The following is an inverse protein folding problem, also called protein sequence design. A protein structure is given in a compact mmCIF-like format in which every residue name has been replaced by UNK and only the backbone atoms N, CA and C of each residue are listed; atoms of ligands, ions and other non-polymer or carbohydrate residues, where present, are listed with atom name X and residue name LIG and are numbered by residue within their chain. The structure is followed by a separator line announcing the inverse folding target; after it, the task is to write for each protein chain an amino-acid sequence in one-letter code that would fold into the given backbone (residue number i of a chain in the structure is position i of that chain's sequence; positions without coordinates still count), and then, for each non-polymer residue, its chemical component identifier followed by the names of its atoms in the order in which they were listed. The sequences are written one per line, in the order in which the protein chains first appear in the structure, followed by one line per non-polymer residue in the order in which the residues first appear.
data_IF_470552459891
#
_entry.id   IF_470552459891
#
_cell.length_a   1.000
_cell.length_b   1.000
_cell.length_c   1.000
_cell.angle_alpha   90.00
_cell.angle_beta   90.00
_cell.angle_gamma   90.00
#
_symmetry.space_group_name_H-M   'P 1'
#
loop_
_entity.id
_entity.type
_entity.pdbx_description
1 polymer ?
#
# COMPACT_ATOMS: atom_id res chain seq x y z
N UNK A 1 -21.78 21.45 -8.80
CA UNK A 1 -20.37 21.44 -8.12
C UNK A 1 -19.13 20.78 -8.61
N UNK A 2 -18.09 21.05 -8.15
CA UNK A 2 -17.12 20.32 -8.44
C UNK A 2 -17.37 18.94 -8.15
N UNK A 3 -16.58 18.01 -8.87
CA UNK A 3 -16.35 16.46 -8.40
C UNK A 3 -15.14 16.46 -7.61
N UNK A 4 -15.41 15.44 -6.52
CA UNK A 4 -14.16 14.93 -5.91
C UNK A 4 -13.96 13.38 -6.03
N UNK A 5 -12.88 12.89 -6.78
CA UNK A 5 -12.65 11.90 -7.04
C UNK A 5 -12.17 11.22 -5.76
N UNK A 6 -12.12 9.99 -5.77
CA UNK A 6 -11.73 9.13 -4.39
C UNK A 6 -9.75 9.17 -4.73
N UNK A 7 -9.24 9.00 -5.44
CA UNK A 7 -8.01 8.88 -5.39
C UNK A 7 -8.05 9.93 -7.01
N UNK A 8 -6.60 10.57 -7.11
CA UNK A 8 -6.23 11.30 -8.67
C UNK A 8 -4.77 11.27 -8.32
N UNK A 9 -3.97 10.79 -9.65
CA UNK A 9 -2.85 11.02 -10.38
C UNK A 9 -2.21 12.17 -10.03
N UNK A 10 -0.97 12.14 -9.39
CA UNK A 10 -0.32 13.71 -10.00
C UNK A 10 0.94 13.01 -10.93
N UNK A 11 1.18 14.00 -11.45
CA UNK A 11 2.47 14.05 -12.07
C UNK A 11 2.98 15.35 -12.13
N UNK A 12 4.16 16.02 -11.67
CA UNK A 12 4.51 17.04 -11.98
C UNK A 12 5.26 17.86 -13.64
N UNK A 13 5.11 18.80 -13.61
CA UNK A 13 6.46 19.56 -14.81
C UNK A 13 7.22 18.95 -14.83
N UNK A 14 8.04 18.36 -13.63
CA UNK A 14 9.78 18.43 -13.52
C UNK A 14 9.18 16.86 -14.33
N UNK A 15 8.60 16.56 -13.40
CA UNK A 15 8.54 14.45 -14.62
C UNK A 15 8.25 14.55 -15.91
N UNK A 16 7.32 15.55 -16.83
CA UNK A 16 7.30 15.50 -17.89
C UNK A 16 8.79 16.47 -18.68
N UNK A 17 9.45 17.24 -17.84
CA UNK A 17 10.37 17.31 -18.51
C UNK A 17 11.78 16.09 -18.42
N UNK A 18 11.90 15.77 -17.15
CA UNK A 18 12.94 14.61 -17.60
C UNK A 18 12.58 13.39 -18.36
N UNK A 19 11.29 13.17 -18.24
CA UNK A 19 11.42 11.97 -19.30
C UNK A 19 11.11 12.79 -20.97
N UNK A 20 10.57 13.85 -21.05
CA UNK A 20 11.09 14.52 -22.63
C UNK A 20 13.04 14.55 -22.80
N UNK A 21 13.55 14.70 -21.72
CA UNK A 21 14.98 15.48 -21.68
C UNK A 21 15.98 13.80 -22.36
N UNK A 22 15.07 12.88 -21.69
CA UNK A 22 15.82 11.50 -21.35
C UNK A 22 15.49 10.92 -23.21
N UNK A 23 14.22 11.21 -23.24
CA UNK A 23 14.02 10.94 -24.65
C UNK A 23 14.76 11.57 -25.79
N UNK A 24 14.88 12.97 -25.70
CA UNK A 24 15.78 13.74 -26.75
C UNK A 24 16.88 13.15 -26.56
N UNK A 25 17.87 12.97 -25.68
CA UNK A 25 18.83 12.52 -25.47
C UNK A 25 19.05 11.08 -25.66
N UNK A 26 17.88 10.08 -25.41
CA UNK A 26 17.89 8.64 -26.57
C UNK A 26 17.99 8.41 -27.64
N UNK A 27 17.25 9.11 -28.64
CA UNK A 27 17.35 9.62 -30.10
C UNK A 27 18.28 8.69 -30.63
N UNK A 28 19.23 9.13 -30.49
CA UNK A 28 20.81 8.52 -30.91
C UNK A 28 21.34 7.23 -30.09
N UNK A 29 20.60 6.32 -29.53
CA UNK A 29 20.88 5.14 -29.35
C UNK A 29 21.31 4.77 -27.88
N UNK A 30 21.11 5.77 -26.79
CA UNK A 30 21.19 5.37 -25.08
C UNK A 30 19.75 4.31 -25.48
N UNK A 31 20.10 3.04 -24.25
CA UNK A 31 19.53 2.15 -24.51
C UNK A 31 18.49 2.43 -22.74
N UNK A 32 17.24 2.40 -23.00
CA UNK A 32 16.13 3.20 -22.43
C UNK A 32 15.80 2.02 -21.05
N UNK A 33 16.23 0.94 -20.98
CA UNK A 33 16.30 -0.38 -20.12
C UNK A 33 17.02 0.17 -18.90
N UNK A 34 17.29 -0.42 -17.92
CA UNK A 34 17.93 0.04 -16.25
C UNK A 34 19.65 0.67 -16.59
N UNK A 35 19.23 1.61 -16.64
CA UNK A 35 20.36 2.63 -16.81
C UNK A 35 20.26 3.66 -15.94
N UNK A 36 20.94 4.71 -15.85
CA UNK A 36 21.93 6.05 -15.14
C UNK A 36 20.08 6.63 -14.32
N UNK A 37 19.07 6.71 -15.07
CA UNK A 37 17.83 7.24 -14.23
C UNK A 37 17.70 6.70 -12.88
N UNK A 38 17.68 5.18 -13.34
CA UNK A 38 17.19 4.27 -12.74
C UNK A 38 18.11 4.23 -11.23
N UNK A 39 19.65 4.07 -11.39
CA UNK A 39 20.42 4.07 -10.40
C UNK A 39 20.30 5.49 -9.89
N UNK A 40 20.24 6.76 -10.28
CA UNK A 40 19.95 7.85 -10.07
C UNK A 40 18.48 8.09 -8.83
N UNK A 41 17.28 7.03 -9.16
CA UNK A 41 16.18 7.51 -8.59
C UNK A 41 16.31 6.23 -7.17
N UNK A 42 17.15 5.18 -7.77
CA UNK A 42 17.39 4.34 -6.01
C UNK A 42 17.93 5.03 -4.94
N UNK A 43 19.24 5.71 -5.72
CA UNK A 43 19.72 6.77 -4.92
C UNK A 43 18.83 7.68 -3.91
N UNK A 44 18.56 8.70 -4.95
CA UNK A 44 17.58 9.45 -4.44
C UNK A 44 16.23 9.45 -3.14
N UNK A 45 15.77 7.97 -4.02
CA UNK A 45 14.71 7.66 -3.26
C UNK A 45 15.11 7.43 -1.94
N UNK A 46 16.05 6.88 -1.35
CA UNK A 46 16.73 6.13 -0.40
C UNK A 46 17.91 7.40 0.45
N UNK A 47 18.34 8.24 -0.05
CA UNK A 47 18.17 9.61 0.66
C UNK A 47 17.25 10.03 0.99
N UNK A 48 16.60 10.33 0.37
CA UNK A 48 14.41 11.15 0.62
C UNK A 48 14.25 10.62 1.94
N UNK A 49 14.31 9.12 1.76
CA UNK A 49 13.59 8.65 2.61
C UNK A 49 14.28 7.89 4.18
N UNK A 50 15.64 8.69 4.36
CA UNK A 50 16.96 7.99 5.10
C UNK A 50 17.03 6.21 4.98
N UNK A 51 16.67 5.73 4.28
CA UNK A 51 17.14 4.25 3.77
C UNK A 51 18.41 3.94 3.36
N UNK A 52 18.57 3.16 3.61
CA UNK A 52 20.07 2.61 3.73
C UNK A 52 20.63 2.49 1.83
N UNK A 53 19.75 1.49 1.61
CA UNK A 53 19.68 1.25 -0.09
C UNK A 53 18.10 0.98 -0.71
N UNK A 54 18.04 1.12 -1.85
CA UNK A 54 16.61 0.74 -2.42
C UNK A 54 17.12 -0.17 -3.62
N UNK A 55 15.87 -0.75 -3.92
CA UNK A 55 16.20 -1.63 -5.51
C UNK A 55 15.13 -1.39 -6.25
N UNK A 56 15.01 -0.37 -7.24
CA UNK A 56 13.57 0.04 -8.17
C UNK A 56 13.17 -1.74 -8.50
N UNK A 57 12.02 -1.40 -8.75
CA UNK A 57 11.37 -2.73 -9.81
C UNK A 57 10.33 -2.28 -10.58
N UNK A 58 9.64 -2.67 -11.24
CA UNK A 58 8.55 -2.58 -12.42
C UNK A 58 7.30 -2.57 -11.54
N UNK A 59 6.99 -2.92 -10.55
CA UNK A 59 6.00 -2.83 -9.39
C UNK A 59 6.13 -2.72 -7.89
N UNK A 60 5.03 -2.70 -7.24
CA UNK A 60 5.22 -3.24 -5.99
C UNK A 60 4.67 -4.34 -5.75
N UNK A 61 4.26 -5.27 -6.68
CA UNK A 61 3.79 -6.27 -6.37
C UNK A 61 5.17 -7.06 -7.40
N UNK A 62 6.16 -6.86 -8.09
CA UNK A 62 7.19 -7.59 -8.49
C UNK A 62 8.53 -7.08 -6.82
N UNK A 63 8.50 -6.24 -6.10
CA UNK A 63 8.79 -6.03 -4.78
C UNK A 63 8.51 -6.85 -3.85
N UNK A 64 7.09 -7.32 -3.87
CA UNK A 64 6.93 -8.74 -2.71
C UNK A 64 7.35 -9.68 -3.06
N UNK A 65 7.27 -10.19 -4.46
CA UNK A 65 7.27 -11.75 -4.93
C UNK A 65 9.06 -11.78 -4.75
N UNK A 66 9.46 -10.54 -4.82
CA UNK A 66 11.52 -10.98 -5.06
C UNK A 66 11.31 -11.22 -3.11
N UNK A 67 11.19 -10.18 -2.34
CA UNK A 67 10.60 -10.48 -1.01
C UNK A 67 10.55 -11.34 -0.35
N UNK A 68 9.65 -12.25 -0.90
CA UNK A 68 8.87 -14.18 -0.61
C UNK A 68 10.40 -14.58 -1.53
N UNK A 69 10.70 -14.17 -2.30
CA UNK A 69 12.24 -15.18 -2.96
C UNK A 69 13.28 -15.24 -2.33
N UNK A 70 13.38 -14.10 -1.45
CA UNK A 70 14.92 -13.82 -0.67
C UNK A 70 14.08 -14.45 0.61
N UNK A 71 13.27 -13.84 0.96
CA UNK A 71 12.92 -14.62 1.98
C UNK A 71 12.73 -16.41 2.41
N UNK A 72 12.94 -16.67 0.94
CA UNK A 72 13.56 -18.51 0.57
C UNK A 72 11.96 -19.28 1.59
N UNK A 73 10.91 -18.27 0.94
CA UNK A 73 9.49 -19.00 1.56
C UNK A 73 8.98 -20.06 0.16
N UNK A 74 8.95 -21.05 1.13
CA UNK A 74 8.62 -21.97 0.05
C UNK A 74 7.53 -23.51 0.46
N UNK A 75 7.31 -24.53 -0.25
CA UNK A 75 5.81 -25.66 0.00
C UNK A 75 5.57 -25.64 1.52
N UNK A 76 6.57 -25.87 2.43
CA UNK A 76 5.86 -26.22 3.99
C UNK A 76 5.48 -25.01 4.45
N UNK A 77 5.99 -23.72 4.16
CA UNK A 77 5.97 -22.78 4.88
C UNK A 77 4.73 -21.71 4.82
N UNK A 78 4.25 -21.23 5.82
CA UNK A 78 3.08 -20.65 6.42
C UNK A 78 3.70 -19.21 6.42
N UNK A 79 3.00 -17.82 5.55
CA UNK A 79 3.12 -16.84 5.81
C UNK A 79 1.45 -16.21 6.52
N UNK A 80 1.86 -15.16 7.21
CA UNK A 80 0.81 -14.78 8.19
C UNK A 80 0.66 -13.51 7.30
N UNK A 81 -1.31 -13.18 6.81
CA UNK A 81 -1.50 -11.65 5.55
C UNK A 81 -2.21 -11.34 6.38
N UNK A 82 -2.49 -10.11 6.28
CA UNK A 82 -3.94 -9.26 6.80
C UNK A 82 -4.83 -9.85 6.19
N UNK A 83 -6.18 -9.80 6.56
CA UNK A 83 -7.25 -10.60 5.79
C UNK A 83 -7.99 -9.51 4.58
N UNK A 84 -8.08 -8.07 5.46
CA UNK A 84 -8.16 -6.44 4.98
C UNK A 84 -6.95 -5.76 4.31
N UNK A 85 -6.83 -6.69 2.97
CA UNK A 85 -5.34 -6.13 1.76
C UNK A 85 -5.70 -5.98 0.20
N UNK A 86 -4.88 -5.41 -0.47
CA UNK A 86 -4.70 -5.81 -1.65
C UNK A 86 -4.18 -7.42 -2.08
N UNK A 87 -4.93 -8.03 -2.78
CA UNK A 87 -4.15 -9.45 -3.39
C UNK A 87 -2.83 -9.95 -3.28
N UNK A 88 -2.11 -8.73 -3.76
CA UNK A 88 -0.86 -8.59 -3.51
C UNK A 88 0.00 -9.26 -3.04
N UNK A 89 -0.13 -8.58 -1.72
CA UNK A 89 0.50 -9.10 -0.25
C UNK A 89 0.26 -10.59 0.23
N UNK A 90 -0.71 -11.23 -0.62
CA UNK A 90 -0.52 -13.22 -0.30
C UNK A 90 -0.22 -14.09 -1.35
N UNK A 91 -0.70 -13.32 -2.66
CA UNK A 91 -0.34 -13.78 -4.28
C UNK A 91 1.08 -14.38 -3.70
N UNK A 92 2.49 -13.77 -3.74
CA UNK A 92 3.50 -14.58 -3.30
C UNK A 92 3.36 -15.90 -2.92
N UNK A 93 2.68 -15.88 -1.47
CA UNK A 93 2.85 -17.66 -1.15
C UNK A 93 2.16 -18.24 -2.01
N UNK A 94 1.29 -17.73 -2.75
CA UNK A 94 0.80 -19.01 -3.12
C UNK A 94 1.46 -19.43 -4.80
N UNK A 95 1.79 -18.29 -5.62
CA UNK A 95 3.31 -18.64 -6.07
C UNK A 95 4.26 -19.85 -6.06
N UNK A 96 4.32 -19.66 -4.84
CA UNK A 96 5.74 -20.46 -3.96
C UNK A 96 5.07 -21.56 -3.47
N UNK A 97 3.46 -22.04 -3.11
CA UNK A 97 2.98 -22.93 -2.81
C UNK A 97 2.92 -23.04 -1.20
N UNK A 98 3.84 -21.83 -0.76
CA UNK A 98 3.16 -21.74 0.81
C UNK A 98 2.04 -21.41 1.19
N UNK A 99 1.76 -21.50 2.69
CA UNK A 99 0.17 -21.52 2.65
C UNK A 99 -0.18 -19.93 3.43
N UNK A 100 -1.20 -19.44 2.79
CA UNK A 100 -1.75 -18.30 3.90
C UNK A 100 -2.40 -18.58 4.85
N UNK A 101 -2.03 -17.67 5.98
CA UNK A 101 -2.87 -17.51 7.08
C UNK A 101 -3.02 -16.13 7.32
N UNK A 102 -4.76 -16.13 7.13
CA UNK A 102 -4.98 -14.64 7.24
C UNK A 102 -5.41 -14.71 8.77
N UNK A 103 -5.18 -13.24 9.22
CA UNK A 103 -5.21 -12.54 10.40
C UNK A 103 -6.03 -11.42 10.38
N UNK A 104 -7.22 -11.43 11.06
CA UNK A 104 -7.99 -10.70 11.44
C UNK A 104 -7.34 -8.85 11.59
N UNK A 105 -8.16 -7.77 11.49
CA UNK A 105 -7.82 -6.56 11.78
C UNK A 105 -8.15 -5.79 13.07
N UNK A 106 -7.66 -5.22 13.61
CA UNK A 106 -8.04 -4.12 14.73
C UNK A 106 -9.20 -3.12 13.92
N UNK A 107 -9.93 -2.04 15.15
CA UNK A 107 -11.06 -1.29 14.86
C UNK A 107 -10.57 -0.07 14.08
N UNK A 108 -9.00 -0.08 13.77
CA UNK A 108 -8.59 1.22 12.77
C UNK A 108 -7.94 0.09 11.31
N UNK A 109 -8.51 -0.98 10.95
CA UNK A 109 -8.83 -1.54 9.87
C UNK A 109 -7.02 -1.87 9.23
N UNK A 110 -6.40 -1.72 10.36
CA UNK A 110 -4.97 -2.19 10.38
C UNK A 110 -4.22 -3.66 10.96
N UNK A 111 -4.14 -4.97 11.00
CA UNK A 111 -3.76 -5.59 11.26
C UNK A 111 -3.62 -5.76 13.12
N UNK A 112 -4.43 -6.71 13.23
CA UNK A 112 -4.43 -6.96 14.91
C UNK A 112 -3.31 -7.75 15.26
N UNK A 113 -2.53 -7.45 16.02
CA UNK A 113 -0.86 -7.96 16.81
C UNK A 113 -1.42 -9.18 16.93
N UNK A 114 -2.74 -9.50 18.53
CA UNK A 114 -2.63 -10.05 19.31
C UNK A 114 -3.22 -11.49 17.99
N UNK A 115 -3.53 -11.09 17.46
CA UNK A 115 -4.75 -12.04 16.46
C UNK A 115 -3.58 -12.78 15.35
N UNK A 116 -2.73 -11.88 15.09
CA UNK A 116 -1.00 -12.57 14.21
C UNK A 116 -0.61 -13.22 15.35
N UNK A 117 -0.24 -13.38 16.57
CA UNK A 117 0.49 -13.73 17.24
C UNK A 117 -0.36 -15.35 17.79
N UNK A 118 -1.79 -15.24 18.09
CA UNK A 118 -2.62 -16.25 18.15
C UNK A 118 -2.63 -17.26 17.09
N UNK A 119 -1.71 -17.00 15.79
CA UNK A 119 -2.18 -17.69 14.53
C UNK A 119 -0.60 -18.30 14.19
N UNK A 120 0.26 -18.36 14.70
CA UNK A 120 1.56 -18.78 14.81
C UNK A 120 1.36 -20.51 15.11
N UNK A 121 2.08 -21.10 13.86
CA UNK A 121 2.21 -22.60 13.90
C UNK A 121 3.88 -22.46 14.15
N UNK A 122 4.70 -23.68 14.35
CA UNK A 122 6.00 -24.57 13.70
C UNK A 122 6.46 -23.95 12.56
N UNK A 123 5.27 -23.89 11.10
CA UNK A 123 5.68 -23.22 10.17
C UNK A 123 5.20 -22.36 9.57
N UNK A 124 5.39 -21.24 10.56
CA UNK A 124 5.31 -20.10 9.99
C UNK A 124 6.95 -19.47 10.02
N UNK A 125 6.93 -19.32 8.84
CA UNK A 125 8.28 -18.36 8.50
C UNK A 125 7.96 -16.58 8.63
N UNK A 126 7.41 -16.56 7.89
CA UNK A 126 7.03 -14.58 7.97
C UNK A 126 5.24 -14.58 8.01
N UNK A 127 6.36 -13.11 8.22
CA UNK A 127 4.35 -12.06 8.87
C UNK A 127 4.39 -10.79 7.78
N UNK A 128 3.06 -10.47 7.26
CA UNK A 128 3.72 -9.18 6.12
C UNK A 128 2.59 -8.70 6.68
N UNK A 129 3.08 -7.48 7.05
CA UNK A 129 2.61 -5.89 8.12
C UNK A 129 2.12 -4.87 6.44
N UNK A 130 1.18 -4.67 6.36
CA UNK A 130 0.33 -3.97 5.40
C UNK A 130 -0.15 -2.33 5.90
N UNK A 131 0.44 -1.63 5.83
CA UNK A 131 0.11 -0.35 6.13
C UNK A 131 -1.26 0.22 5.40
N UNK A 132 -1.90 -0.55 5.76
CA UNK A 132 -3.33 -0.04 5.88
C UNK A 132 -4.17 1.60 5.76
N UNK A 133 -3.82 2.54 4.47
CA UNK A 133 -4.00 3.61 4.19
C UNK A 133 -2.71 4.88 4.49
N UNK A 134 -1.72 4.08 5.04
CA UNK A 134 -0.57 4.13 5.08
C UNK A 134 0.05 4.18 6.95
N UNK A 135 -1.39 3.95 7.71
CA UNK A 135 -0.78 3.26 8.92
C UNK A 135 -0.36 2.37 9.52
N UNK A 136 0.67 2.96 10.83
CA UNK A 136 1.86 1.95 10.60
C UNK A 136 1.67 1.13 12.25
N UNK A 137 0.66 1.43 12.82
CA UNK A 137 -0.01 1.08 14.45
C UNK A 137 0.61 -0.96 14.23
N UNK A 138 1.11 -0.45 15.12
CA UNK A 138 1.42 -2.65 15.68
C UNK A 138 2.44 -2.78 14.75
N UNK A 139 3.30 -2.02 14.20
CA UNK A 139 4.37 -2.27 13.56
C UNK A 139 5.75 -2.39 14.44
N UNK A 140 5.82 -1.84 14.98
CA UNK A 140 7.05 -1.83 16.23
C UNK A 140 6.75 -2.81 17.05
N UNK A 141 5.72 -3.12 17.78
CA UNK A 141 5.37 -4.92 18.30
C UNK A 141 5.67 -5.75 17.79
N UNK A 142 5.40 -5.87 16.01
CA UNK A 142 5.46 -6.95 14.89
C UNK A 142 6.78 -6.89 15.11
N UNK A 143 7.57 -6.03 15.01
CA UNK A 143 9.06 -5.52 14.75
C UNK A 143 10.11 -6.48 16.23
N UNK A 144 9.49 -6.20 17.52
CA UNK A 144 9.91 -6.87 18.60
C UNK A 144 10.01 -8.34 18.59
N UNK A 145 8.43 -8.98 18.23
CA UNK A 145 7.93 -10.11 17.88
C UNK A 145 8.68 -10.74 17.12
N UNK A 146 8.92 -10.10 15.75
CA UNK A 146 9.35 -11.19 15.09
C UNK A 146 10.88 -11.11 15.15
N UNK A 147 11.38 -10.39 15.97
CA UNK A 147 13.31 -10.45 16.40
C UNK A 147 12.92 -11.74 17.46
N UNK A 148 12.41 -11.47 18.39
CA UNK A 148 12.11 -12.22 19.28
C UNK A 148 11.78 -13.71 18.75
N UNK A 149 11.09 -14.07 17.91
CA UNK A 149 10.18 -15.37 17.39
C UNK A 149 11.59 -16.13 15.92
N UNK A 150 12.29 -15.25 15.63
CA UNK A 150 13.32 -15.58 14.44
C UNK A 150 12.15 -15.54 13.21
N UNK A 151 11.47 -14.43 12.91
CA UNK A 151 10.34 -14.42 11.76
C UNK A 151 10.78 -13.39 10.93
N UNK A 152 10.51 -13.35 10.12
CA UNK A 152 10.73 -12.90 8.63
C UNK A 152 9.77 -11.82 8.94
N UNK A 153 10.15 -10.47 8.70
CA UNK A 153 8.68 -9.46 8.90
C UNK A 153 8.74 -8.88 7.24
N UNK A 154 7.94 -8.97 6.82
CA UNK A 154 7.99 -8.18 5.27
C UNK A 154 6.59 -6.76 5.01
N UNK A 155 7.24 -5.84 5.28
CA UNK A 155 6.45 -4.75 5.08
C UNK A 155 5.49 -4.60 3.53
N UNK A 156 4.60 -4.46 3.57
CA UNK A 156 3.81 -4.22 2.22
C UNK A 156 3.98 -2.52 2.31
N UNK A 157 4.99 -1.24 2.00
CA UNK A 157 4.37 0.08 2.38
C UNK A 157 4.37 0.45 0.72
N UNK A 158 3.22 -0.51 0.20
CA UNK A 158 2.52 0.19 -0.94
C UNK A 158 1.66 1.62 -0.65
N UNK A 159 0.99 1.83 0.58
CA UNK A 159 0.56 3.00 1.10
C UNK A 159 1.64 4.07 2.01
N UNK A 160 2.68 3.79 2.62
CA UNK A 160 3.59 4.03 3.48
C UNK A 160 3.81 5.62 3.01
N UNK A 161 4.43 5.74 1.73
CA UNK A 161 5.57 6.72 1.11
C UNK A 161 4.57 7.95 2.23
N UNK A 162 5.28 8.67 2.95
CA UNK A 162 4.76 10.12 3.64
C UNK A 162 4.25 9.27 5.61
N UNK A 163 4.09 8.58 5.54
CA UNK A 163 3.83 7.92 6.85
C UNK A 163 5.30 8.33 7.85
N UNK A 164 5.04 8.54 9.12
CA UNK A 164 6.07 9.24 9.80
C UNK A 164 6.98 7.52 10.54
N UNK A 165 6.28 6.11 10.39
CA UNK A 165 7.43 4.98 10.71
C UNK A 165 7.12 4.05 9.73
N UNK A 166 7.95 3.88 8.68
CA UNK A 166 7.91 2.63 7.87
C UNK A 166 9.51 2.51 7.50
N UNK A 167 9.75 1.05 6.35
CA UNK A 167 11.24 0.90 6.03
C UNK A 167 11.96 0.17 6.95
N UNK A 168 11.34 -0.07 8.35
CA UNK A 168 11.98 -1.53 9.16
C UNK A 168 12.49 -2.54 9.43
N UNK A 169 11.32 -3.09 8.31
CA UNK A 169 11.72 -4.84 8.86
C UNK A 169 12.63 -5.28 7.42
N UNK A 170 12.39 -6.81 7.51
CA UNK A 170 13.93 -7.11 6.83
C UNK A 170 13.38 -7.00 5.34
N UNK A 171 12.24 -6.96 4.90
CA UNK A 171 11.84 -6.85 3.85
C UNK A 171 10.93 -5.69 3.93
N UNK A 172 11.02 -4.27 2.77
CA UNK A 172 9.88 -3.48 2.45
C UNK A 172 9.59 -3.04 1.14
N UNK A 173 8.36 -3.76 0.87
CA UNK A 173 8.23 -3.70 -0.46
C UNK A 173 7.32 -2.18 -1.01
N UNK A 174 7.48 -1.30 -1.57
CA UNK A 174 6.82 0.40 -2.30
C UNK A 174 6.52 -0.24 -3.69
N UNK A 175 4.44 0.42 -3.45
CA UNK A 175 4.64 0.75 -4.99
C UNK A 175 4.24 2.02 -4.86
N UNK A 176 4.51 2.49 -6.44
CA UNK A 176 4.57 3.75 -7.42
C UNK A 176 4.10 3.78 -8.15
N UNK A 177 2.79 2.60 -8.54
CA UNK A 177 1.55 2.71 -8.92
C UNK A 177 0.72 4.16 -9.64
N UNK A 178 0.08 4.58 -10.41
CA UNK A 178 -0.62 5.85 -10.50
C UNK A 178 -1.34 6.56 -9.30
N UNK A 179 -1.72 5.95 -8.45
CA UNK A 179 -2.83 6.47 -7.38
C UNK A 179 -1.68 6.66 -6.27
N UNK A 180 -0.61 5.98 -6.20
CA UNK A 180 0.22 6.13 -4.81
C UNK A 180 0.76 7.77 -4.80
N UNK A 181 1.07 8.35 -3.59
CA UNK A 181 1.62 9.26 -2.91
C UNK A 181 2.51 9.83 -3.64
N UNK A 182 3.60 9.29 -3.72
CA UNK A 182 5.06 9.02 -5.14
C UNK A 182 3.90 8.22 -5.92
N UNK A 183 4.76 8.57 -7.63
CA UNK A 183 4.03 8.00 -8.44
C UNK A 183 5.12 7.61 -9.54
N UNK A 184 5.72 6.77 -10.02
CA UNK A 184 6.48 6.47 -11.80
C UNK A 184 5.32 6.36 -13.01
N UNK A 185 4.22 6.70 -12.59
CA UNK A 185 2.93 5.85 -13.46
C UNK A 185 3.05 4.48 -13.05
N UNK A 186 3.43 3.20 -13.07
CA UNK A 186 3.85 2.20 -12.40
C UNK A 186 5.23 2.45 -11.82
N UNK A 187 5.64 1.16 -11.35
CA UNK A 187 7.03 0.73 -10.57
C UNK A 187 6.96 0.92 -9.01
N UNK A 188 8.23 0.22 -8.40
CA UNK A 188 7.96 -0.15 -6.74
C UNK A 188 9.51 -0.01 -6.58
N UNK A 189 9.93 -0.26 -5.13
CA UNK A 189 11.30 -0.20 -4.50
C UNK A 189 11.08 -1.67 -4.00
N UNK A 190 12.09 -2.48 -3.89
CA UNK A 190 12.42 -3.65 -2.72
C UNK A 190 13.74 -3.04 -1.89
N UNK A 191 12.78 -2.73 -0.23
CA UNK A 191 14.18 -2.32 0.31
C UNK A 191 14.73 -3.84 0.89
N UNK A 192 16.08 -3.72 1.28
CA UNK A 192 16.63 -5.50 2.11
C UNK A 192 17.26 -4.56 3.67
N UNK A 193 16.61 -4.91 4.14
CA UNK A 193 17.84 -4.97 5.74
C UNK A 193 19.21 -5.07 5.22
N UNK A 194 19.24 -6.12 4.92
CA UNK A 194 20.57 -7.38 4.40
C UNK A 194 20.85 -6.77 3.20
N UNK A 195 22.62 -6.07 3.56
CA UNK A 195 23.18 -5.91 2.05
C UNK A 195 23.57 -7.15 1.29
N UNK A 196 23.59 -7.87 1.81
CA UNK A 196 23.84 -9.24 0.39
C UNK A 196 22.62 -9.50 -0.31
N UNK A 197 21.02 -9.66 0.08
CA UNK A 197 19.94 -9.72 -0.31
C UNK A 197 20.05 -8.71 -1.17
N UNK A 198 20.25 -7.08 -0.70
CA UNK A 198 20.12 -6.33 -1.79
C UNK A 198 20.81 -6.49 -2.63
N UNK A 199 22.08 -6.85 -2.86
CA UNK A 199 22.86 -7.34 -4.21
C UNK A 199 21.79 -8.40 -4.96
N UNK A 200 21.93 -9.34 -4.25
CA UNK A 200 20.57 -10.80 -4.85
C UNK A 200 19.74 -10.45 -4.94
N UNK A 201 18.38 -9.26 -5.18
CA UNK A 201 17.87 -8.93 -5.18
C UNK A 201 17.81 -7.79 -6.74
N UNK A 202 19.14 -6.76 -6.37
CA UNK A 202 19.43 -6.92 -7.97
C UNK A 202 19.78 -7.57 -9.41
N UNK A 203 19.93 -8.79 -8.78
CA UNK A 203 20.65 -9.87 -9.72
C UNK A 203 19.01 -10.08 -10.40
N UNK A 204 18.41 -11.19 -9.35
CA UNK A 204 17.31 -11.21 -9.57
C UNK A 204 16.18 -10.40 -10.22
N UNK A 205 15.94 -9.40 -9.90
CA UNK A 205 15.20 -8.60 -10.89
C UNK A 205 15.39 -8.28 -12.40
N UNK A 206 16.53 -9.02 -12.75
CA UNK A 206 17.12 -8.89 -14.03
C UNK A 206 17.96 -10.00 -14.21
N UNK A 207 16.88 -11.25 -14.55
CA UNK A 207 17.18 -12.87 -15.19
C UNK A 207 18.40 -13.55 -14.19
N UNK A 208 18.63 -13.06 -12.81
CA UNK A 208 19.84 -13.66 -12.21
C UNK A 208 21.09 -13.13 -12.23
N UNK A 209 21.50 -12.18 -13.82
CA UNK A 209 22.53 -11.67 -13.81
C UNK A 209 23.04 -10.88 -13.17
N UNK A 210 24.41 -10.67 -12.55
CA UNK A 210 25.03 -9.40 -11.94
C UNK A 210 25.30 -8.68 -13.39
N UNK A 211 24.57 -7.58 -13.70
CA UNK A 211 24.52 -6.85 -14.56
C UNK A 211 25.81 -5.59 -14.64
N UNK A 212 26.31 -5.62 -13.85
CA UNK A 212 27.24 -4.80 -13.59
C UNK A 212 28.53 -5.61 -13.88
N UNK A 213 28.72 -6.72 -13.69
CA UNK A 213 30.30 -7.47 -14.13
C UNK A 213 29.93 -8.00 -15.62
N UNK A 214 28.56 -7.94 -15.98
CA UNK A 214 28.24 -8.35 -17.02
C UNK A 214 28.55 -7.23 -18.25
N UNK A 215 28.49 -6.26 -17.59
CA UNK A 215 28.99 -4.79 -18.75
C UNK A 215 30.53 -5.04 -18.71
N UNK A 216 30.94 -5.15 -17.79
CA UNK A 216 32.56 -5.11 -17.70
C UNK A 216 33.07 -6.15 -18.30
N UNK A 217 32.63 -7.64 -18.65
CA UNK A 217 33.23 -8.65 -19.19
C UNK A 217 32.55 -8.76 -20.54
N UNK A 218 31.22 -8.56 -20.83
CA UNK A 218 30.63 -8.68 -22.04
C UNK A 218 29.53 -10.19 -21.71
N UNK A 219 30.16 -10.74 -20.90
CA UNK A 219 29.51 -11.60 -20.37
C UNK A 219 29.08 -12.46 -18.94
N UNK A 220 28.53 -13.11 -18.18
CA UNK A 220 28.53 -13.59 -16.65
C UNK A 220 27.54 -14.91 -16.39
N UNK A 221 27.51 -15.56 -16.23
CA UNK A 221 27.05 -16.84 -15.62
C UNK A 221 25.65 -16.76 -14.90
N UNK A 222 25.01 -17.46 -15.02
CA UNK A 222 23.59 -17.06 -14.28
C UNK A 222 23.18 -18.42 -13.41
N UNK A 223 23.93 -18.07 -11.81
CA UNK A 223 23.85 -18.75 -10.77
C UNK A 223 22.59 -19.06 -9.93
N UNK A 224 21.24 -18.30 -10.72
CA UNK A 224 20.41 -18.54 -9.79
C UNK A 224 19.09 -17.87 -11.48
N UNK A 225 18.17 -18.45 -11.03
CA UNK A 225 16.83 -18.42 -11.61
C UNK A 225 16.25 -16.76 -11.39
N UNK A 226 16.39 -15.71 -12.15
CA UNK A 226 16.08 -14.64 -11.50
C UNK A 226 14.57 -14.06 -13.02
N UNK A 227 14.45 -12.87 -13.22
CA UNK A 227 12.66 -12.39 -13.23
C UNK A 227 13.30 -11.42 -14.28
N UNK A 228 12.29 -10.73 -15.00
CA UNK A 228 12.45 -9.44 -15.70
C UNK A 228 11.27 -8.50 -14.84
N UNK A 229 11.69 -8.11 -13.60
CA UNK A 229 10.81 -6.92 -12.96
C UNK A 229 11.80 -5.75 -12.29
N UNK A 230 12.86 -5.53 -12.97
CA UNK A 230 13.57 -4.15 -13.21
C UNK A 230 12.54 -3.04 -13.86
N UNK A 231 12.90 -1.81 -12.92
CA UNK A 231 12.44 -0.77 -13.32
C UNK A 231 13.19 -0.03 -14.89
N UNK A 232 12.79 0.71 -16.07
CA UNK A 232 13.09 1.37 -16.85
C UNK A 232 13.57 2.50 -16.45
N UNK A 233 14.51 3.62 -17.37
CA UNK A 233 15.08 4.61 -17.12
C UNK A 233 13.35 5.60 -17.48
N UNK A 234 12.57 5.59 -17.89
CA UNK A 234 11.35 6.07 -18.38
C UNK A 234 10.62 6.16 -17.09
N UNK A 235 10.13 5.25 -16.34
CA UNK A 235 9.94 5.20 -15.16
C UNK A 235 10.53 5.88 -14.37
N UNK A 236 11.86 5.87 -14.50
CA UNK A 236 12.86 6.34 -13.06
C UNK A 236 12.74 8.13 -13.71
N UNK A 237 12.93 8.38 -14.41
CA UNK A 237 13.08 9.62 -14.80
C UNK A 237 11.07 10.57 -14.59
N UNK A 238 10.49 9.83 -14.73
CA UNK A 238 9.24 10.36 -13.90
C UNK A 238 9.19 10.45 -12.94
N UNK A 239 9.40 9.33 -12.24
CA UNK A 239 9.60 9.13 -10.39
C UNK A 239 10.43 10.37 -10.10
N UNK A 240 11.54 10.41 -10.75
CA UNK A 240 12.72 11.53 -9.77
C UNK A 240 11.74 13.37 -10.32
N UNK A 241 11.05 13.11 -11.18
CA UNK A 241 10.60 14.31 -11.06
C UNK A 241 9.35 14.65 -10.11
N UNK A 242 8.63 13.62 -9.74
CA UNK A 242 7.70 13.63 -8.44
C UNK A 242 8.53 14.02 -7.33
N UNK A 243 9.75 12.91 -7.10
CA UNK A 243 10.32 12.83 -5.85
C UNK A 243 11.17 14.28 -5.43
N UNK A 244 11.37 15.20 -6.11
CA UNK A 244 11.58 16.31 -6.44
C UNK A 244 10.84 17.15 -5.86
N UNK A 245 9.53 16.94 -5.49
CA UNK A 245 8.20 17.67 -5.08
C UNK A 245 7.54 16.91 -4.27
N UNK A 246 7.76 15.94 -3.69
CA UNK A 246 7.42 14.99 -2.69
C UNK A 246 7.05 15.69 -1.42
N UNK A 247 7.82 16.69 -0.94
CA UNK A 247 7.31 17.06 0.24
C UNK A 247 6.15 17.88 0.62
N UNK A 248 5.88 18.72 -0.28
CA UNK A 248 4.67 19.46 -0.40
C UNK A 248 3.65 18.74 -1.04
N UNK A 249 3.55 17.69 -1.61
CA UNK A 249 2.84 16.95 -1.41
C UNK A 249 2.33 15.90 0.14
N UNK A 250 3.24 15.62 0.80
CA UNK A 250 3.02 15.18 2.45
C UNK A 250 2.38 15.83 2.92
N UNK A 251 3.21 17.22 2.67
CA UNK A 251 2.58 18.06 3.96
C UNK A 251 1.21 18.56 3.86
N UNK A 252 1.10 18.57 2.58
CA UNK A 252 -0.49 18.72 2.17
C UNK A 252 -1.68 18.07 2.62
N UNK A 253 -1.00 16.61 2.29
CA UNK A 253 -1.61 15.10 2.68
C UNK A 253 -1.43 15.39 4.43
N UNK A 254 -0.60 15.50 4.82
CA UNK A 254 -0.69 15.73 6.60
C UNK A 254 -1.69 17.15 7.44
N UNK A 255 -2.02 18.03 6.32
CA UNK A 255 -2.53 19.05 6.57
C UNK A 255 -4.07 18.98 6.32
N UNK A 256 -4.14 17.71 5.18
CA UNK A 256 -5.87 17.02 4.64
C UNK A 256 -6.10 15.99 5.78
N UNK A 257 -5.50 15.22 6.71
CA UNK A 257 -5.28 14.22 7.92
C UNK A 257 -5.82 15.31 8.91
N UNK A 258 -5.01 16.09 9.59
CA UNK A 258 -5.39 17.21 10.64
C UNK A 258 -6.41 17.31 10.60
N UNK A 259 -7.17 18.05 9.70
CA UNK A 259 -8.44 18.18 9.13
C UNK A 259 -9.48 17.43 9.29
N UNK A 260 -9.59 16.01 8.85
CA UNK A 260 -10.68 15.04 9.14
C UNK A 260 -10.49 14.64 10.78
N UNK A 261 -9.10 14.31 11.01
CA UNK A 261 -8.95 14.12 12.51
C UNK A 261 -9.67 15.21 13.68
N UNK A 262 -9.74 16.63 13.34
CA UNK A 262 -10.33 17.55 13.89
C UNK A 262 -12.05 17.40 13.83
N UNK A 263 -12.54 16.63 13.08
CA UNK A 263 -13.82 16.31 12.90
C UNK A 263 -14.17 14.95 13.26
N UNK A 264 -13.04 14.33 14.01
CA UNK A 264 -13.64 12.56 14.45
C UNK A 264 -13.77 12.06 13.57
N UNK A 265 -12.88 12.11 12.15
CA UNK A 265 -12.36 11.25 11.04
C UNK A 265 -11.39 10.85 11.03
N UNK A 266 -10.97 8.93 10.96
CA UNK A 266 -9.86 8.94 11.22
C UNK A 266 -9.35 8.61 9.30
N UNK A 267 -7.91 9.61 9.35
CA UNK A 267 -7.22 9.73 8.56
C UNK A 267 -6.15 9.31 8.70
N UNK A 268 -5.09 8.44 7.39
CA UNK A 268 -4.10 8.15 7.29
C UNK A 268 -3.29 8.78 6.09
N UNK A 269 -2.13 8.66 5.73
CA UNK A 269 -1.60 9.83 4.78
C UNK A 269 -1.79 9.29 3.50
N UNK A 270 -2.31 8.38 3.02
CA UNK A 270 -2.88 7.64 1.58
C UNK A 270 -4.79 7.86 1.48
N UNK A 271 -5.46 7.79 2.75
CA UNK A 271 -6.85 7.67 2.34
C UNK A 271 -7.11 8.14 3.87
N UNK A 272 -8.43 8.99 3.92
CA UNK A 272 -9.53 9.07 5.33
C UNK A 272 -10.15 7.78 5.14
N UNK A 273 -10.81 7.39 6.47
CA UNK A 273 -11.79 6.52 6.56
C UNK A 273 -13.02 6.19 7.74
N UNK A 274 -14.48 6.15 7.56
CA UNK A 274 -15.22 6.44 8.51
C UNK A 274 -16.08 4.58 8.74
N UNK A 275 -16.71 4.96 9.63
CA UNK A 275 -17.30 3.45 9.86
C UNK A 275 -18.91 4.15 10.04
N UNK A 276 -19.55 3.25 9.51
CA UNK A 276 -21.21 3.52 9.52
C UNK A 276 -21.90 2.50 9.17
N UNK A 277 -22.96 2.07 10.04
CA UNK A 277 -23.63 1.17 9.82
C UNK A 277 -24.27 0.66 8.32
N UNK A 278 -24.91 2.11 8.06
CA UNK A 278 -25.55 2.85 6.51
C UNK A 278 -24.10 3.12 5.65
N UNK A 279 -23.58 1.98 4.97
CA UNK A 279 -22.23 2.05 4.55
C UNK A 279 -22.87 2.66 2.96
N UNK A 280 -23.73 2.01 2.56
CA UNK A 280 -23.93 1.85 1.17
C UNK A 280 -24.99 3.78 0.61
N UNK A 281 -26.02 3.62 2.21
CA UNK A 281 -26.57 4.83 1.85
C UNK A 281 -25.57 6.12 2.13
N UNK A 282 -24.36 6.07 2.57
CA UNK A 282 -23.98 6.83 2.96
C UNK A 282 -22.62 7.32 1.55
N UNK A 283 -22.56 6.41 1.18
CA UNK A 283 -21.59 6.43 -0.14
C UNK A 283 -22.65 7.16 -1.31
N UNK A 284 -23.83 6.93 -1.44
CA UNK A 284 -25.18 6.81 -2.38
C UNK A 284 -25.28 8.86 -1.82
N UNK A 285 -25.30 9.02 -0.86
CA UNK A 285 -25.47 10.30 -0.54
C UNK A 285 -24.48 11.35 -0.91
N UNK A 286 -23.05 10.96 -0.72
CA UNK A 286 -21.79 11.46 -0.62
C UNK A 286 -21.89 11.77 -2.01
N UNK A 287 -22.03 10.42 -3.07
CA UNK A 287 -22.38 10.54 -4.27
C UNK A 287 -23.12 11.66 -5.26
N UNK A 288 -24.51 12.03 -4.69
CA UNK A 288 -24.64 13.20 -5.00
C UNK A 288 -25.13 14.23 -4.62
N UNK A 289 -23.83 14.31 -3.74
CA UNK A 289 -22.89 15.51 -3.20
C UNK A 289 -21.76 15.95 -3.93
N UNK A 290 -21.59 15.09 -5.45
CA UNK A 290 -20.38 14.74 -5.67
C UNK A 290 -19.47 14.43 -5.34
N UNK A 291 -19.11 13.49 -4.07
CA UNK A 291 -17.73 12.67 -3.43
C UNK A 291 -17.70 11.64 -3.79
N UNK A 292 -17.03 11.21 -4.49
CA UNK A 292 -16.75 9.94 -4.43
C UNK A 292 -15.71 9.09 -3.65
N UNK A 293 -16.31 8.02 -3.20
CA UNK A 293 -15.68 7.09 -1.87
C UNK A 293 -15.72 6.10 -2.52
N UNK A 294 -15.25 4.91 -2.10
CA UNK A 294 -15.23 3.64 -2.26
C UNK A 294 -14.79 2.70 -0.64
N UNK A 295 -14.52 1.54 -1.29
CA UNK A 295 -14.40 0.45 -0.32
C UNK A 295 -13.76 -0.69 -1.16
N UNK A 296 -13.02 -0.59 -2.02
CA UNK A 296 -12.23 -0.98 -3.31
C UNK A 296 -11.15 -1.96 -2.80
N UNK A 297 -10.59 -2.26 -0.74
CA UNK A 297 -9.79 -3.01 -0.70
C UNK A 297 -10.84 -3.79 0.21
N UNK A 298 -10.80 -5.21 -0.17
CA UNK A 298 -11.38 -6.15 0.10
C UNK A 298 -10.72 -7.14 1.38
N UNK A 299 -11.83 -7.93 2.10
CA UNK A 299 -11.19 -8.92 2.64
C UNK A 299 -10.65 -9.92 1.69
N UNK A 300 -9.66 -10.96 1.83
CA UNK A 300 -9.26 -11.55 0.91
C UNK A 300 -9.11 -13.18 0.98
N UNK A 301 -9.57 -13.90 2.00
CA UNK A 301 -9.70 -14.92 2.18
C UNK A 301 -11.19 -14.86 1.56
N UNK A 302 -11.92 -14.50 1.50
CA UNK A 302 -13.18 -14.44 0.16
C UNK A 302 -12.92 -15.14 -1.26
N UNK A 303 -11.65 -14.74 -1.48
CA UNK A 303 -11.12 -15.45 -2.75
C UNK A 303 -11.00 -17.13 -3.05
N UNK A 304 -11.25 -17.86 -4.26
CA UNK A 304 -11.21 -19.36 -3.98
C UNK A 304 -9.69 -19.99 -3.79
N UNK A 305 -8.67 -18.65 -4.53
CA UNK A 305 -7.64 -19.17 -4.39
C UNK A 305 -6.97 -18.89 -3.26
N UNK A 306 -7.17 -18.55 -2.28
CA UNK A 306 -7.14 -18.51 -0.39
C UNK A 306 -7.96 -19.37 0.30
N UNK A 307 -8.70 -20.24 -0.67
CA UNK A 307 -9.80 -21.62 0.17
C UNK A 307 -10.40 -21.00 0.96
N UNK A 308 -11.23 -19.63 0.52
CA UNK A 308 -12.42 -19.11 1.05
C UNK A 308 -12.36 -18.49 2.23
N UNK A 309 -13.83 -18.07 2.36
CA UNK A 309 -14.38 -17.37 3.77
C UNK A 309 -13.95 -17.93 4.91
N UNK A 310 -13.40 -17.31 6.00
CA UNK A 310 -13.02 -17.61 6.85
C UNK A 310 -13.51 -17.03 8.53
N UNK A 311 -14.11 -17.33 9.49
CA UNK A 311 -14.41 -16.37 10.43
C UNK A 311 -13.44 -15.53 11.47
N UNK A 312 -13.57 -13.81 10.84
CA UNK A 312 -12.23 -12.92 11.38
C UNK A 312 -13.31 -11.68 11.95
N UNK A 313 -13.41 -12.16 13.64
CA UNK A 313 -14.76 -11.44 13.83
C UNK A 313 -14.86 -9.74 13.78
N UNK A 314 -13.94 -9.18 13.82
CA UNK A 314 -13.66 -7.65 13.55
C UNK A 314 -13.70 -7.49 12.08
N UNK A 315 -13.21 -8.11 11.26
CA UNK A 315 -13.65 -8.29 9.85
C UNK A 315 -14.80 -8.53 9.41
N UNK A 316 -15.52 -9.63 9.74
CA UNK A 316 -16.63 -10.02 9.76
C UNK A 316 -17.80 -8.42 10.36
N UNK A 317 -17.39 -7.82 11.20
CA UNK A 317 -18.16 -6.68 11.87
C UNK A 317 -18.18 -5.67 10.98
N UNK A 318 -16.70 -4.94 10.80
CA UNK A 318 -16.12 -3.86 10.36
C UNK A 318 -16.39 -4.39 7.78
N UNK A 319 -16.73 -5.23 7.77
CA UNK A 319 -16.79 -5.86 6.00
C UNK A 319 -17.72 -4.42 5.18
N UNK A 320 -19.18 -4.03 5.97
CA UNK A 320 -20.30 -3.68 5.68
C UNK A 320 -19.83 -2.62 6.02
N UNK A 321 -19.51 -1.48 6.66
CA UNK A 321 -19.22 -0.26 7.75
C UNK A 321 -18.48 0.93 6.94
N UNK A 322 -16.93 0.21 6.80
CA UNK A 322 -15.68 0.91 6.46
C UNK A 322 -16.26 1.56 4.92
N UNK A 323 -15.75 3.06 4.82
CA UNK A 323 -16.24 3.91 3.65
C UNK A 323 -14.77 4.45 3.54
N UNK A 324 -14.26 4.34 2.56
CA UNK A 324 -12.74 5.75 2.20
C UNK A 324 -13.27 6.68 1.94
N UNK A 325 -12.75 7.96 2.28
CA UNK A 325 -12.74 8.86 1.67
C UNK A 325 -11.93 9.75 0.60
N UNK A 326 -11.96 10.66 0.34
CA UNK A 326 -10.70 11.02 -0.81
C UNK A 326 -9.75 12.24 -0.24
N UNK A 327 -8.55 11.52 0.21
CA UNK A 327 -7.41 12.00 0.65
C UNK A 327 -6.21 12.52 -0.41
N UNK A 328 -5.75 13.54 -1.31
CA UNK A 328 -4.95 13.54 -2.53
C UNK A 328 -4.92 15.04 -2.61
N UNK A 329 -3.62 15.34 -3.41
CA UNK A 329 -3.05 16.58 -3.85
C UNK A 329 -4.00 17.52 -4.02
N UNK A 330 -5.04 16.80 -4.80
CA UNK A 330 -6.15 18.20 -5.53
C UNK A 330 -7.22 18.13 -4.38
N UNK A 331 -7.30 17.55 -3.03
CA UNK A 331 -8.45 17.73 -2.40
C UNK A 331 -7.95 18.95 -1.36
N UNK A 332 -8.64 20.25 -1.42
CA UNK A 332 -8.63 21.54 -0.45
C UNK A 332 -8.89 20.87 1.04
N UNK A 333 -9.00 21.98 2.41
CA UNK A 333 -9.09 21.66 3.10
C UNK A 333 -10.76 21.98 3.36
N UNK A 334 -11.42 23.06 2.33
CA UNK A 334 -12.62 23.18 2.48
C UNK A 334 -13.17 22.32 2.12
N UNK A 335 -12.68 21.26 0.78
CA UNK A 335 -13.14 19.98 0.48
C UNK A 335 -12.83 19.02 1.95
N UNK A 336 -12.33 18.89 2.40
CA UNK A 336 -12.28 17.98 3.71
C UNK A 336 -13.89 18.63 4.62
N UNK A 337 -13.44 19.96 5.19
CA UNK A 337 -14.69 20.34 5.90
C UNK A 337 -16.05 20.06 5.59
N UNK A 338 -15.97 20.46 3.85
CA UNK A 338 -17.33 19.91 3.52
C UNK A 338 -17.81 18.54 3.36
N UNK A 339 -16.68 17.69 2.99
CA UNK A 339 -17.14 15.84 3.22
C UNK A 339 -17.10 15.43 4.95
N UNK A 340 -16.94 16.18 5.71
CA UNK A 340 -17.02 15.75 7.14
C UNK A 340 -18.73 16.86 7.61
N UNK A 341 -18.47 17.24 7.01
CA UNK A 341 -20.23 18.02 7.04
C UNK A 341 -21.20 17.38 7.06
N UNK A 342 -21.22 16.92 5.45
CA UNK A 342 -21.91 15.95 5.12
C UNK A 342 -21.95 14.52 5.13
N UNK A 343 -20.88 13.79 5.94
CA UNK A 343 -20.86 12.67 6.70
C UNK A 343 -21.75 13.12 8.46
N UNK A 344 -21.66 13.86 8.92
CA UNK A 344 -21.98 14.93 10.10
C UNK A 344 -23.58 14.54 9.80
N UNK A 345 -23.75 15.16 8.67
CA UNK A 345 -25.53 15.47 8.13
C UNK A 345 -26.38 13.92 7.92
N UNK A 346 -25.93 13.15 7.24
CA UNK A 346 -26.09 11.88 6.78
C UNK A 346 -26.67 11.38 8.18
N UNK A 347 -25.13 11.30 9.08
CA UNK A 347 -25.49 10.50 10.59
C UNK A 347 -26.64 10.65 11.10
N UNK A 348 -26.68 12.35 11.26
CA UNK A 348 -28.43 13.09 12.17
C UNK A 348 -29.22 12.37 11.58
N UNK A 349 -29.20 12.31 10.20
CA UNK A 349 -30.71 11.97 9.01
C UNK A 349 -31.08 10.38 9.65
N UNK A 350 -30.03 9.73 9.59
CA UNK A 350 -30.14 7.81 9.81
C UNK A 350 -30.58 7.70 11.13
N UNK A 351 -29.76 8.46 11.91
CA UNK A 351 -30.56 8.72 13.48
C UNK A 351 -32.31 9.30 13.98
N UNK A 352 -32.30 9.70 13.12
CA UNK A 352 -33.97 10.71 12.93
C UNK A 352 -35.26 10.10 12.57
N UNK A 353 -34.35 8.96 11.56
CA UNK A 353 -35.13 8.55 10.40
C UNK A 353 -35.29 6.49 11.50
N UNK A 354 -34.63 6.27 12.14
CA UNK A 354 -34.62 4.91 13.29
C UNK A 354 -35.80 5.55 14.71
N UNK A 355 -35.34 6.80 14.95
CA UNK A 355 -36.26 6.99 16.19
C UNK A 355 -37.93 7.27 15.54
N UNK A 356 -38.11 7.49 14.70
CA UNK A 356 -39.26 7.55 13.93
C UNK A 356 -39.81 6.53 13.85
N UNK A 357 -39.03 5.34 13.65
CA UNK A 357 -39.63 3.91 13.01
C UNK A 357 -39.98 3.57 14.15
N UNK A 358 -39.33 3.50 15.33
CA UNK A 358 -39.41 2.95 17.13
C UNK A 358 -40.70 3.39 16.97
N UNK A 359 -40.80 4.57 17.09
CA UNK A 359 -42.10 5.39 18.01
C UNK A 359 -43.66 4.54 16.98
N UNK A 360 -43.18 4.11 15.82
CA UNK A 360 -44.39 3.80 14.76
C UNK A 360 -44.77 2.40 15.03
N UNK A 361 -43.71 1.33 15.83
CA UNK A 361 -43.83 0.04 16.15
C UNK A 361 -44.46 0.03 17.83
N UNK A 362 -44.28 0.81 18.42
CA UNK A 362 -44.90 0.65 19.47
C UNK A 362 -46.57 1.21 20.08
N UNK A 363 -46.85 2.08 18.96
CA UNK A 363 -48.41 2.19 18.78
C UNK A 363 -49.03 0.81 18.11
N UNK A 364 -48.80 0.52 17.30
CA UNK A 364 -49.19 -0.86 16.78
C UNK A 364 -49.80 -2.22 17.59
N UNK A 365 -48.99 -2.37 18.91
CA UNK A 365 -49.37 -3.03 20.14
C UNK A 365 -50.13 -2.93 21.25
N UNK A 366 -50.90 -1.90 20.74
CA UNK A 366 -52.27 -1.92 21.84
C UNK A 366 -53.64 -1.59 20.99
N UNK A 367 -54.35 -2.50 20.39
CA UNK A 367 -55.75 -3.04 20.32
C UNK A 367 -56.21 -4.24 20.14
#
# INVERSE_FOLDING_TARGET
MRSIPLFKSYVSWRSVWNVCCLLIKSNYGTYLGEGPEVKAFEKEFAEKFGLERAAAVNSGTAALELAFELAEIGENDEVIVPVLTHPASGLPAIHRKAKVVFADIARDLNVSVDDVQSRLTPRTKAIVFVHFGGNNRGLKELLAFCREKGLILIEDAAQAVGSDFWGKADFTCVSLQAIKTLTSGDGGFLICKDPALHEKAKRLRWFGYDRELKQKLGDTDIVEAGYKCHMSDITAALGRGNLSVIDSIIDHRKKLCATYAAHGISASIWFAHTLTPDRDGLKSFLKQHGVHTGDYLFRNDKYAIFGGKRPMPTMDELESQYLLLPLHHAVSMRDVERICSLVKQFALSSKAASAAGDNFSTQAGVS
#
